data_IF_407952211441
#
_entry.id   IF_407952211441
#
_cell.length_a   1.000
_cell.length_b   1.000
_cell.length_c   1.000
_cell.angle_alpha   90.00
_cell.angle_beta   90.00
_cell.angle_gamma   90.00
#
_symmetry.space_group_name_H-M   'P 1'
#
loop_
_entity.id
_entity.type
_entity.pdbx_description
1 polymer ?
#
# COMPACT_ATOMS: atom_id res chain seq x y z
N UNK A 1 5.76 -10.25 24.33
CA UNK A 1 4.78 -10.68 23.37
C UNK A 1 5.39 -10.96 22.10
N UNK A 2 5.66 -12.17 21.01
CA UNK A 2 6.00 -12.69 20.58
C UNK A 2 5.58 -11.84 18.88
N UNK A 3 6.24 -11.79 17.64
CA UNK A 3 5.60 -11.19 16.20
C UNK A 3 4.55 -12.09 15.56
N UNK A 4 3.92 -13.05 15.92
CA UNK A 4 3.18 -13.85 15.66
C UNK A 4 1.59 -13.13 16.32
N UNK A 5 1.85 -12.92 17.43
CA UNK A 5 0.89 -12.61 18.34
C UNK A 5 0.89 -11.28 17.94
N UNK A 6 1.52 -10.36 18.03
CA UNK A 6 1.83 -9.46 17.34
C UNK A 6 0.57 -9.00 15.92
N UNK A 7 1.24 -9.73 14.88
CA UNK A 7 0.85 -9.76 13.55
C UNK A 7 -0.95 -10.45 13.75
N UNK A 8 -1.26 -11.20 14.38
CA UNK A 8 -2.29 -11.67 14.66
C UNK A 8 -3.46 -10.70 15.06
N UNK A 9 -2.89 -9.64 15.88
CA UNK A 9 -3.50 -8.52 16.57
C UNK A 9 -3.60 -7.18 15.55
N UNK A 10 -2.83 -6.94 14.83
CA UNK A 10 -2.61 -6.19 14.03
C UNK A 10 -4.05 -6.81 13.22
N UNK A 11 -4.22 -7.67 12.82
CA UNK A 11 -4.68 -8.41 11.26
C UNK A 11 -6.21 -8.40 11.94
N UNK A 12 -6.36 -8.32 13.01
CA UNK A 12 -8.14 -8.53 12.92
C UNK A 12 -8.43 -7.07 13.21
N UNK A 13 -7.51 -6.04 13.36
CA UNK A 13 -8.09 -4.81 13.31
C UNK A 13 -7.47 -4.21 12.03
N UNK A 14 -6.77 -4.27 11.06
CA UNK A 14 -6.59 -3.73 10.16
C UNK A 14 -7.45 -4.12 8.87
N UNK A 15 -7.94 -2.93 9.29
CA UNK A 15 -9.21 -2.56 7.49
C UNK A 15 -8.28 -2.22 6.45
N UNK A 16 -8.09 -2.94 5.46
CA UNK A 16 -7.13 -2.35 4.50
C UNK A 16 -8.38 -2.34 3.19
N UNK A 17 -9.58 -2.48 2.91
CA UNK A 17 -10.65 -1.97 2.11
C UNK A 17 -11.72 -0.97 2.70
N UNK A 18 -11.70 -0.16 1.72
CA UNK A 18 -11.15 0.27 0.16
C UNK A 18 -9.79 0.58 -0.03
N UNK A 19 -9.23 0.67 -0.89
CA UNK A 19 -7.45 0.69 -1.21
C UNK A 19 -7.73 2.79 -1.32
N UNK A 20 -6.40 2.90 -0.45
CA UNK A 20 -6.68 4.53 -0.11
C UNK A 20 -6.82 5.95 -0.87
N UNK A 21 -7.19 6.62 -0.73
CA UNK A 21 -7.46 7.63 -1.77
C UNK A 21 -6.32 7.81 -2.52
N UNK A 22 -6.14 8.09 -3.81
CA UNK A 22 -5.02 8.78 -4.74
C UNK A 22 -4.12 9.94 -4.61
N UNK A 23 -4.84 10.53 -3.88
CA UNK A 23 -3.92 12.04 -3.06
C UNK A 23 -3.45 11.58 -1.75
N UNK A 24 -4.22 10.96 -1.18
CA UNK A 24 -2.88 10.44 -0.15
C UNK A 24 -1.89 9.50 -0.16
N UNK A 25 -2.19 8.54 -1.52
CA UNK A 25 -0.69 7.82 -1.76
C UNK A 25 0.24 8.99 -2.20
N UNK A 26 -0.18 9.65 -3.47
CA UNK A 26 0.89 10.79 -3.97
C UNK A 26 1.59 11.56 -3.32
N UNK A 27 0.84 12.11 -2.07
CA UNK A 27 1.25 12.94 -1.42
C UNK A 27 2.63 12.18 -0.38
N UNK A 28 2.13 10.98 0.08
CA UNK A 28 3.37 10.46 0.69
C UNK A 28 4.45 10.67 0.60
N UNK A 29 5.69 11.20 1.74
CA UNK A 29 6.55 10.75 1.68
C UNK A 29 7.38 9.58 0.75
N UNK A 30 6.74 9.01 1.15
CA UNK A 30 7.31 7.29 1.15
C UNK A 30 7.07 7.09 -0.42
N UNK A 31 6.18 7.46 -0.85
CA UNK A 31 5.65 6.91 -2.33
C UNK A 31 6.72 8.19 -3.05
N UNK A 32 6.93 9.81 -2.44
CA UNK A 32 7.63 11.06 -3.76
C UNK A 32 9.60 9.94 -3.80
N UNK A 33 9.76 9.25 -2.34
CA UNK A 33 10.86 8.27 -2.44
C UNK A 33 11.27 7.32 -3.22
N UNK A 34 10.00 6.20 -3.74
CA UNK A 34 9.85 5.62 -4.18
C UNK A 34 9.59 5.59 -5.79
N UNK A 35 8.93 6.68 -5.86
CA UNK A 35 9.19 6.97 -7.51
C UNK A 35 10.12 7.21 -8.10
N UNK A 36 11.31 7.81 -7.66
CA UNK A 36 12.06 8.63 -8.23
C UNK A 36 13.58 7.00 -8.63
N UNK A 37 13.17 6.11 -7.90
CA UNK A 37 13.98 4.80 -7.73
C UNK A 37 13.47 3.79 -8.67
N UNK A 38 12.55 3.27 -8.78
CA UNK A 38 11.87 2.44 -9.92
C UNK A 38 9.93 2.58 -9.69
N UNK A 39 10.14 3.46 -10.96
CA UNK A 39 8.63 3.74 -10.96
C UNK A 39 7.34 2.37 -11.07
N UNK A 40 7.50 1.24 -10.78
CA UNK A 40 6.03 0.35 -10.78
C UNK A 40 5.57 0.14 -9.50
N UNK A 41 4.60 0.94 -9.71
CA UNK A 41 3.36 0.78 -8.89
C UNK A 41 2.68 -0.23 -9.54
N UNK A 42 2.51 -1.76 -8.54
CA UNK A 42 1.66 -2.50 -8.72
C UNK A 42 0.55 -2.41 -7.47
N UNK A 43 -0.76 -3.12 -7.51
CA UNK A 43 -1.75 -3.11 -6.67
C UNK A 43 -1.14 -3.58 -5.60
N UNK A 44 -0.16 -5.03 -5.18
CA UNK A 44 0.52 -5.27 -4.26
C UNK A 44 1.17 -4.23 -3.53
N UNK A 45 1.95 -3.31 -4.46
CA UNK A 45 2.83 -2.59 -3.55
C UNK A 45 2.17 -1.59 -2.76
N UNK A 46 0.53 -0.96 -3.34
CA UNK A 46 -0.09 -0.42 -2.58
C UNK A 46 -0.99 -0.75 -1.87
N UNK A 47 -1.35 -1.77 -1.90
CA UNK A 47 -1.88 -2.79 -0.43
C UNK A 47 -0.86 -2.81 0.46
N UNK A 48 0.47 -2.85 0.26
CA UNK A 48 1.69 -2.64 1.21
C UNK A 48 1.70 -1.46 1.65
N UNK A 49 1.76 -0.29 1.13
CA UNK A 49 1.96 1.18 1.34
C UNK A 49 0.73 1.32 2.55
N UNK A 50 -0.93 1.19 2.14
CA UNK A 50 -1.69 1.06 3.05
C UNK A 50 -1.57 0.30 4.14
N UNK A 51 -0.75 -0.86 4.17
CA UNK A 51 -0.93 -1.62 5.33
C UNK A 51 0.25 -1.02 6.18
N UNK A 52 1.29 -0.47 5.61
CA UNK A 52 2.42 -0.09 6.49
C UNK A 52 1.66 1.49 7.12
N UNK A 53 1.12 2.18 6.18
CA UNK A 53 0.28 3.45 6.99
C UNK A 53 -0.83 2.75 8.24
N UNK A 54 -1.88 1.85 8.21
CA UNK A 54 -2.64 1.77 8.87
C UNK A 54 -1.76 0.75 10.10
N UNK A 55 -0.88 0.08 9.94
CA UNK A 55 0.14 -0.57 11.08
C UNK A 55 0.52 0.76 11.73
N UNK A 56 0.88 0.85 11.16
CA UNK A 56 1.57 2.55 12.02
C UNK A 56 1.02 3.36 12.69
N UNK A 57 -0.28 3.74 12.72
CA UNK A 57 -1.85 4.49 13.25
C UNK A 57 -1.95 3.26 14.77
N UNK A 58 -2.08 2.40 14.12
CA UNK A 58 -2.04 1.09 14.95
C UNK A 58 -0.90 1.09 16.46
N UNK A 59 -0.02 1.58 16.18
CA UNK A 59 1.16 1.39 17.12
C UNK A 59 2.15 0.30 16.66
N UNK A 60 2.27 -0.56 14.74
CA UNK A 60 3.15 -1.22 15.07
C UNK A 60 3.92 -0.30 13.22
N UNK A 61 5.28 -0.67 14.04
CA UNK A 61 6.41 -0.23 12.42
C UNK A 61 7.24 -1.20 12.39
N UNK A 62 7.35 -2.67 12.98
CA UNK A 62 8.13 -3.64 12.29
C UNK A 62 7.98 -3.94 11.02
N UNK A 63 8.76 -3.86 10.20
CA UNK A 63 8.62 -4.15 8.86
C UNK A 63 8.29 -5.46 8.42
N UNK A 64 9.44 -6.50 9.18
CA UNK A 64 8.63 -7.99 8.97
C UNK A 64 7.48 -8.36 9.14
N UNK A 65 6.78 -7.59 10.45
CA UNK A 65 5.64 -8.00 10.33
C UNK A 65 4.54 -7.59 9.26
N UNK A 66 5.06 -6.11 9.01
CA UNK A 66 4.03 -5.48 7.96
C UNK A 66 3.90 -6.22 6.33
N UNK A 67 5.54 -6.76 6.46
CA UNK A 67 5.64 -7.54 5.42
C UNK A 67 4.86 -8.82 5.13
N UNK A 68 4.44 -9.60 6.32
CA UNK A 68 4.52 -10.87 6.49
C UNK A 68 2.60 -10.40 6.06
N UNK A 69 2.33 -9.86 6.86
CA UNK A 69 0.56 -9.17 6.87
C UNK A 69 -0.10 -8.68 5.42
N UNK A 70 1.04 -8.12 4.88
CA UNK A 70 1.02 -7.49 3.55
C UNK A 70 0.56 -8.62 2.55
N UNK A 71 1.59 -9.67 2.90
CA UNK A 71 1.73 -10.86 1.67
C UNK A 71 0.61 -11.66 2.05
N UNK A 72 0.24 -11.75 3.64
CA UNK A 72 -1.26 -12.95 3.97
C UNK A 72 -2.46 -12.21 3.43
N UNK A 73 -2.67 -10.88 3.55
CA UNK A 73 -4.03 -10.41 3.20
C UNK A 73 -3.70 -9.83 1.70
N UNK A 74 -2.78 -9.95 0.74
CA UNK A 74 -2.75 -10.17 -0.87
C UNK A 74 -3.16 -11.46 -1.11
N UNK A 75 -2.63 -12.51 -0.30
CA UNK A 75 -3.06 -13.90 -0.87
C UNK A 75 -4.58 -14.03 -0.54
N UNK A 76 -4.73 -13.40 0.28
CA UNK A 76 -6.27 -14.06 0.68
C UNK A 76 -6.93 -12.92 0.35
N UNK A 77 -7.20 -11.82 -0.45
CA UNK A 77 -7.91 -10.86 -1.17
C UNK A 77 -8.37 -11.82 -1.92
N UNK A 78 -9.79 -11.20 -2.69
CA UNK A 78 -10.72 -11.82 -3.40
C UNK A 78 -10.15 -11.08 -5.00
N UNK A 79 -10.71 -11.45 -5.90
CA UNK A 79 -10.03 -11.06 -7.17
C UNK A 79 -10.60 -9.75 -7.47
N UNK A 80 -11.87 -8.93 -6.89
CA UNK A 80 -12.34 -7.81 -6.81
C UNK A 80 -12.06 -6.83 -5.78
N UNK A 81 -11.33 -7.26 -4.50
CA UNK A 81 -10.39 -6.13 -3.67
C UNK A 81 -8.74 -5.96 -4.73
N UNK A 82 -8.42 -7.26 -5.71
CA UNK A 82 -6.97 -7.03 -5.81
C UNK A 82 -7.28 -5.99 -6.81
N UNK A 83 -8.35 -6.24 -7.80
CA UNK A 83 -8.44 -5.06 -9.12
C UNK A 83 -8.89 -4.01 -8.55
N UNK A 84 -9.56 -3.72 -7.27
CA UNK A 84 -9.88 -2.09 -6.83
C UNK A 84 -8.13 -1.79 -6.95
N UNK A 85 -6.83 -2.08 -6.47
CA UNK A 85 -5.38 -1.89 -5.86
C UNK A 85 -4.75 -2.22 -7.45
N UNK A 86 -5.20 -2.58 -8.38
CA UNK A 86 -4.67 -2.90 -9.85
C UNK A 86 -5.09 -1.55 -10.31
N UNK A 87 -6.24 -0.98 -10.39
CA UNK A 87 -7.12 0.19 -11.08
C UNK A 87 -6.84 1.45 -10.43
N UNK A 88 -6.26 1.33 -8.87
CA UNK A 88 -5.51 2.57 -8.55
C UNK A 88 -4.41 2.62 -9.09
N UNK A 89 -3.22 1.47 -8.70
CA UNK A 89 -2.06 1.59 -9.69
C UNK A 89 -2.33 2.21 -10.94
N UNK A 90 -3.06 1.76 -11.74
CA UNK A 90 -2.91 2.45 -13.05
C UNK A 90 -3.60 3.61 -13.34
N UNK A 91 -4.37 4.04 -12.30
CA UNK A 91 -4.61 5.08 -12.48
C UNK A 91 -3.27 6.78 -11.86
N UNK A 92 -2.81 6.41 -10.78
CA UNK A 92 -1.34 6.78 -10.09
C UNK A 92 -0.57 6.94 -11.97
N UNK A 93 0.02 5.87 -12.35
CA UNK A 93 0.76 5.65 -13.92
C UNK A 93 0.43 6.73 -14.48
N UNK A 94 -1.09 7.19 -14.84
CA UNK A 94 -1.58 7.68 -15.69
C UNK A 94 -1.32 9.09 -15.16
N UNK A 95 -1.71 9.63 -14.32
CA UNK A 95 -1.43 11.25 -13.58
C UNK A 95 0.27 11.01 -13.68
N UNK A 96 0.84 10.36 -13.47
CA UNK A 96 2.49 10.37 -13.40
C UNK A 96 2.72 10.86 -14.44
N UNK A 97 2.35 9.77 -15.10
CA UNK A 97 2.84 9.82 -17.34
C UNK A 97 2.67 11.59 -17.18
N UNK A 98 1.10 12.07 -17.00
CA UNK A 98 0.86 13.35 -17.32
C UNK A 98 1.67 14.17 -16.94
N UNK A 99 2.17 13.90 -15.42
CA UNK A 99 2.70 15.04 -14.72
C UNK A 99 4.19 15.14 -15.40
N UNK A 100 4.90 14.28 -16.04
CA UNK A 100 6.12 14.14 -17.27
C UNK A 100 5.83 15.33 -18.24
N UNK A 101 5.02 15.22 -18.85
CA UNK A 101 4.81 15.55 -20.33
C UNK A 101 4.27 17.25 -19.67
N UNK A 102 4.05 17.93 -18.93
CA UNK A 102 4.04 18.78 -18.36
C UNK A 102 4.85 19.77 -18.06
N UNK A 103 6.15 19.62 -18.24
CA UNK A 103 7.36 20.07 -18.02
C UNK A 103 8.02 20.90 -19.25
N UNK A 104 7.63 22.31 -19.09
CA UNK A 104 8.34 22.87 -20.37
C UNK A 104 9.90 22.29 -20.51
#
# INVERSE_FOLDING_TARGET
>A
MDLQTRANNLLINLNIHPPPNIENVINSKNFKKSSRRHGNYTGFKLLRFNVANKSKLLGENNPFIISKISNFLWENSTKREKSEYIDLAKRIKALLRNKKMTIP
#
